data_IF_503832754266
#
_entry.id   IF_503832754266
#
_cell.length_a   1.000
_cell.length_b   1.000
_cell.length_c   1.000
_cell.angle_alpha   90.00
_cell.angle_beta   90.00
_cell.angle_gamma   90.00
#
_symmetry.space_group_name_H-M   'P 1'
#
loop_
_entity.id
_entity.type
_entity.pdbx_description
1 polymer ?
#
# COMPACT_ATOMS: atom_id res chain seq x y z
N UNK A 1 -23.46 -1.27 4.96
CA UNK A 1 -22.13 -1.04 4.17
C UNK A 1 -20.92 -0.99 4.73
N UNK A 2 -19.41 -1.46 4.68
CA UNK A 2 -19.05 -0.89 5.24
C UNK A 2 -17.86 -0.39 3.51
N UNK A 3 -18.03 0.90 3.42
CA UNK A 3 -17.88 1.38 2.16
C UNK A 3 -16.17 0.64 2.08
N UNK A 4 -16.08 0.27 0.86
CA UNK A 4 -15.05 0.28 0.38
C UNK A 4 -13.70 1.44 0.20
N UNK A 5 -13.38 1.85 0.82
CA UNK A 5 -12.03 3.22 1.02
C UNK A 5 -11.27 2.47 0.35
N UNK A 6 -10.91 3.43 -0.81
CA UNK A 6 -9.53 3.25 -1.96
C UNK A 6 -8.66 4.02 -1.10
N UNK A 7 -7.30 3.34 -1.63
CA UNK A 7 -6.40 3.99 -0.98
C UNK A 7 -6.14 5.18 -1.71
N UNK A 8 -5.80 6.16 -1.02
CA UNK A 8 -5.96 7.88 -1.91
C UNK A 8 -4.02 7.69 -2.49
N UNK A 9 -4.00 8.65 -3.39
CA UNK A 9 -3.00 8.69 -3.94
C UNK A 9 -1.40 8.89 -2.83
N UNK A 10 -2.10 9.48 -1.99
CA UNK A 10 -0.60 9.83 -1.07
C UNK A 10 -0.55 8.80 -0.52
N UNK A 11 -1.58 7.76 0.39
CA UNK A 11 -1.58 6.53 1.35
C UNK A 11 -0.86 5.71 0.61
N UNK A 12 -0.52 5.69 -0.98
CA UNK A 12 0.41 5.08 -1.82
C UNK A 12 1.47 5.19 -2.21
N UNK A 13 2.32 6.75 -1.67
CA UNK A 13 3.44 7.09 -1.28
C UNK A 13 3.74 6.70 -0.49
N UNK A 14 3.18 6.80 0.50
CA UNK A 14 3.35 6.23 2.12
C UNK A 14 3.98 5.12 2.12
N UNK A 15 3.37 4.07 1.22
CA UNK A 15 3.24 2.73 1.44
C UNK A 15 4.72 2.62 0.74
N UNK A 16 5.04 3.24 -0.36
CA UNK A 16 6.11 2.85 -1.21
C UNK A 16 7.31 3.31 -0.15
N UNK A 17 7.33 4.87 0.62
CA UNK A 17 8.39 5.34 1.45
C UNK A 17 8.58 4.26 2.62
N UNK A 18 7.38 3.79 3.32
CA UNK A 18 8.06 2.50 4.60
C UNK A 18 8.33 1.57 3.76
N UNK A 19 7.91 0.76 2.61
CA UNK A 19 8.53 -0.08 2.36
C UNK A 19 9.99 -0.37 1.74
N UNK A 20 10.37 1.00 1.09
CA UNK A 20 11.65 1.50 0.59
C UNK A 20 12.80 1.87 2.12
N UNK A 21 11.93 2.04 3.43
CA UNK A 21 12.78 1.95 4.36
C UNK A 21 12.44 0.80 5.13
N UNK A 22 12.32 -0.42 4.74
CA UNK A 22 12.72 -1.21 5.02
C UNK A 22 11.54 -1.77 6.32
N UNK A 23 10.33 -1.12 6.28
CA UNK A 23 9.04 -1.73 7.23
C UNK A 23 8.29 -2.88 6.09
N UNK A 24 7.71 -3.63 7.65
CA UNK A 24 6.79 -5.45 6.91
C UNK A 24 5.84 -4.56 6.53
N UNK A 25 4.73 -4.99 5.62
CA UNK A 25 3.59 -4.45 5.37
C UNK A 25 2.31 -4.89 6.45
N UNK A 26 2.84 -5.70 7.96
CA UNK A 26 1.79 -5.30 8.91
C UNK A 26 2.06 -3.67 9.64
N UNK A 27 3.18 -2.95 9.81
CA UNK A 27 3.71 -2.00 10.34
C UNK A 27 3.50 -0.92 9.38
N UNK A 28 3.50 -0.89 8.15
CA UNK A 28 2.53 -0.11 7.08
C UNK A 28 1.21 0.32 7.70
N UNK A 29 0.64 -0.97 7.30
CA UNK A 29 -1.02 -1.18 8.08
C UNK A 29 -1.27 -0.55 9.23
N UNK A 30 -0.38 -0.80 10.27
CA UNK A 30 -0.94 0.06 11.27
C UNK A 30 -0.51 1.19 11.05
N UNK A 31 0.71 1.82 10.53
CA UNK A 31 0.94 3.56 10.74
C UNK A 31 -0.32 4.10 9.85
N UNK A 32 -0.81 3.73 8.73
CA UNK A 32 -1.83 4.02 7.69
C UNK A 32 -3.01 3.71 8.16
N UNK A 33 -3.69 3.19 9.38
CA UNK A 33 -4.83 2.47 10.16
C UNK A 33 -5.39 1.63 8.83
N UNK A 34 -4.80 1.25 8.18
CA UNK A 34 -5.33 -0.09 7.37
C UNK A 34 -6.21 -0.88 7.50
N UNK A 35 -6.50 -2.01 6.35
CA UNK A 35 -6.24 -3.22 7.42
C UNK A 35 -5.02 -3.99 6.62
N UNK A 36 -4.19 -4.60 6.84
CA UNK A 36 -3.18 -5.60 6.45
C UNK A 36 -3.37 -5.91 4.83
N UNK A 37 -4.58 -6.52 4.69
CA UNK A 37 -4.79 -7.45 3.84
C UNK A 37 -5.44 -6.03 2.45
N UNK A 38 -5.11 -4.79 2.68
CA UNK A 38 -5.38 -3.93 2.02
C UNK A 38 -4.41 -3.86 1.52
N UNK A 39 -3.33 -3.52 1.96
CA UNK A 39 -2.06 -2.89 1.69
C UNK A 39 -0.77 -4.07 1.06
N UNK A 40 -2.10 -5.34 1.05
CA UNK A 40 -1.23 -6.77 0.79
C UNK A 40 -1.67 -6.86 -0.77
N UNK A 41 -3.07 -6.56 -0.71
CA UNK A 41 -3.41 -6.48 -1.92
C UNK A 41 -3.16 -5.89 -3.03
N UNK A 42 -2.95 -4.16 -2.82
CA UNK A 42 -2.62 -3.27 -3.28
C UNK A 42 -0.95 -3.43 -3.51
N UNK A 43 0.11 -3.91 -2.84
CA UNK A 43 1.00 -4.58 -3.20
C UNK A 43 1.14 -5.57 -3.94
N UNK A 44 0.35 -6.18 -4.04
CA UNK A 44 0.08 -7.73 -5.24
C UNK A 44 -0.35 -7.08 -6.42
N UNK A 45 -1.20 -6.31 -6.40
CA UNK A 45 -1.86 -5.80 -7.28
C UNK A 45 -0.73 -4.99 -8.68
N UNK A 46 -0.05 -4.10 -8.25
CA UNK A 46 0.60 -2.85 -8.59
C UNK A 46 2.28 -3.29 -8.61
N UNK A 47 2.51 -4.71 -7.98
CA UNK A 47 3.75 -5.12 -8.01
C UNK A 47 3.90 -5.79 -9.82
N UNK A 48 5.15 -4.49 -10.46
CA UNK A 48 5.81 -5.28 -11.55
C UNK A 48 6.98 -6.04 -11.58
N UNK A 49 7.51 -6.19 -12.59
CA UNK A 49 8.98 -6.52 -12.09
C UNK A 49 10.31 -5.89 -11.59
N UNK A 50 9.61 -4.87 -11.93
CA UNK A 50 10.79 -3.67 -10.83
C UNK A 50 10.02 -3.30 -9.75
N UNK A 51 8.79 -4.33 -9.23
CA UNK A 51 8.42 -3.83 -7.62
C UNK A 51 7.72 -3.07 -7.43
N UNK A 52 7.06 -2.54 -6.71
CA UNK A 52 5.60 -1.19 -6.39
C UNK A 52 6.24 -0.17 -6.67
N UNK A 53 4.72 0.44 -7.34
CA UNK A 53 5.52 1.95 -8.05
C UNK A 53 3.87 2.30 -8.03
N UNK A 54 3.31 3.40 -7.02
CA UNK A 54 2.60 4.13 -6.75
C UNK A 54 2.05 4.32 -8.22
N UNK A 55 2.88 5.34 -8.91
CA UNK A 55 2.05 5.70 -9.92
C UNK A 55 2.01 5.45 -11.05
N UNK A 56 1.14 3.69 -10.92
CA UNK A 56 1.55 3.32 -12.16
C UNK A 56 -0.39 2.25 -11.20
N UNK A 57 -0.58 2.46 -9.86
CA UNK A 57 -1.60 1.52 -8.92
C UNK A 57 -2.73 2.74 -9.60
N UNK A 58 -3.80 1.79 -9.97
CA UNK A 58 -4.89 2.18 -9.94
C UNK A 58 -5.69 1.89 -9.39
#
# INVERSE_FOLDING_TARGET
>A
MRGYTQLTRDERYQIYALRKAGHSQKEIAEVLRRNPSTISRELGRNKGLKGYRPEQAH
#
